data_IF_059742871243
#
_entry.id   IF_059742871243
#
_cell.length_a   1.000
_cell.length_b   1.000
_cell.length_c   1.000
_cell.angle_alpha   90.00
_cell.angle_beta   90.00
_cell.angle_gamma   90.00
#
_symmetry.space_group_name_H-M   'P 1'
#
loop_
_entity.id
_entity.type
_entity.pdbx_description
1 polymer ?
#
# COMPACT_ATOMS: atom_id res chain seq x y z
N UNK A 1 17.36 -92.63 19.99
CA UNK A 1 18.22 -91.92 20.52
C UNK A 1 18.51 -90.41 20.41
N UNK A 2 18.19 -89.92 21.54
CA UNK A 2 19.43 -89.53 22.83
C UNK A 2 20.55 -89.23 22.67
N UNK A 3 21.38 -88.41 22.20
CA UNK A 3 21.51 -87.23 24.11
C UNK A 3 21.97 -86.10 22.94
N UNK A 4 21.51 -84.82 23.84
CA UNK A 4 21.80 -83.92 24.83
C UNK A 4 23.54 -83.60 24.13
N UNK A 5 24.29 -82.27 24.59
CA UNK A 5 23.79 -80.79 23.98
C UNK A 5 25.09 -80.12 23.98
N UNK A 6 25.17 -78.75 24.27
CA UNK A 6 24.88 -77.11 24.82
C UNK A 6 25.05 -75.96 24.21
N UNK A 7 24.11 -75.34 24.93
CA UNK A 7 24.09 -73.63 23.87
C UNK A 7 24.59 -72.89 25.21
N UNK A 8 25.53 -71.75 24.87
CA UNK A 8 25.33 -70.31 25.48
C UNK A 8 25.94 -69.42 24.33
N UNK A 9 25.85 -67.77 24.56
CA UNK A 9 25.79 -67.16 25.75
C UNK A 9 25.30 -66.01 26.33
N UNK A 10 25.27 -65.56 26.70
CA UNK A 10 25.13 -64.03 27.27
C UNK A 10 24.09 -62.81 27.09
N UNK A 11 23.20 -61.92 27.42
CA UNK A 11 23.65 -61.69 29.02
C UNK A 11 22.31 -60.52 28.98
N UNK A 12 22.28 -60.29 30.58
CA UNK A 12 21.42 -59.71 31.33
C UNK A 12 20.86 -58.37 31.32
N UNK A 13 19.56 -57.94 31.65
CA UNK A 13 18.73 -56.31 31.72
C UNK A 13 19.29 -56.34 32.85
N UNK A 14 19.74 -55.08 33.45
CA UNK A 14 19.30 -54.04 34.60
C UNK A 14 18.65 -52.84 34.15
N UNK A 15 17.41 -52.34 34.72
CA UNK A 15 17.01 -50.95 34.03
C UNK A 15 17.85 -49.36 34.31
N UNK A 16 17.19 -48.62 33.78
CA UNK A 16 17.76 -47.36 33.90
C UNK A 16 16.84 -46.04 33.46
N UNK A 17 16.47 -45.42 34.85
CA UNK A 17 15.22 -44.44 34.51
C UNK A 17 15.32 -43.73 34.04
N UNK A 18 14.11 -43.40 33.15
CA UNK A 18 13.98 -41.63 32.22
C UNK A 18 13.29 -40.46 33.65
N UNK A 19 14.40 -39.21 33.24
CA UNK A 19 13.22 -38.47 33.82
C UNK A 19 12.48 -37.66 33.31
N UNK A 20 11.41 -37.57 33.81
CA UNK A 20 10.11 -36.31 33.62
C UNK A 20 10.80 -35.69 33.13
N UNK A 21 9.85 -34.57 31.43
CA UNK A 21 10.31 -33.64 31.64
C UNK A 21 9.72 -32.78 31.81
N UNK A 22 10.01 -31.09 31.78
CA UNK A 22 9.55 -30.08 32.96
C UNK A 22 8.46 -29.47 32.14
N UNK A 23 7.76 -29.00 33.12
CA UNK A 23 6.38 -28.33 33.22
C UNK A 23 6.95 -26.91 32.16
N UNK A 24 6.51 -26.88 31.46
CA UNK A 24 5.68 -25.50 30.20
C UNK A 24 5.24 -24.40 31.32
N UNK A 25 5.88 -23.89 32.04
CA UNK A 25 5.19 -22.50 31.86
C UNK A 25 5.26 -21.18 31.90
N UNK A 26 3.70 -20.58 31.82
CA UNK A 26 3.35 -19.72 31.60
C UNK A 26 3.55 -18.06 30.72
N UNK A 27 2.73 -18.00 29.59
CA UNK A 27 2.79 -17.22 29.08
C UNK A 27 3.45 -15.63 29.41
N UNK A 28 4.43 -15.17 29.04
CA UNK A 28 4.98 -14.29 28.86
C UNK A 28 4.52 -12.99 27.65
N UNK A 29 4.25 -11.98 27.97
CA UNK A 29 3.37 -10.74 27.90
C UNK A 29 4.01 -10.47 26.66
N UNK A 30 3.36 -10.53 25.28
CA UNK A 30 4.50 -9.50 24.38
C UNK A 30 4.23 -8.24 24.51
N UNK A 31 5.19 -7.58 25.45
CA UNK A 31 5.52 -6.00 25.29
C UNK A 31 6.07 -5.24 24.14
N UNK A 32 4.91 -5.16 23.40
CA UNK A 32 5.36 -3.84 22.30
C UNK A 32 6.76 -3.58 22.09
N UNK A 33 7.44 -4.35 21.50
CA UNK A 33 8.53 -4.44 20.18
C UNK A 33 8.11 -3.27 19.65
N UNK A 34 8.10 -1.79 20.07
CA UNK A 34 8.26 -1.00 18.71
C UNK A 34 9.66 -1.26 18.27
N UNK A 35 9.94 -1.56 17.32
CA UNK A 35 10.41 -1.84 15.93
C UNK A 35 11.31 -1.18 15.61
N UNK A 36 11.68 -0.19 15.71
CA UNK A 36 12.16 1.25 15.36
C UNK A 36 12.85 0.30 13.46
N UNK A 37 11.97 0.12 12.73
CA UNK A 37 12.40 -0.53 11.10
C UNK A 37 12.00 0.72 10.12
N UNK A 38 12.92 1.86 10.00
CA UNK A 38 12.59 2.61 8.92
C UNK A 38 13.24 1.60 7.76
N UNK A 39 11.79 1.42 7.01
CA UNK A 39 12.49 1.05 5.70
C UNK A 39 12.83 1.50 4.92
N UNK A 40 13.78 1.03 3.66
CA UNK A 40 14.45 1.73 2.44
C UNK A 40 13.03 3.06 2.03
N UNK A 41 12.20 2.66 2.22
CA UNK A 41 11.19 4.31 2.55
C UNK A 41 11.89 5.80 3.10
N UNK A 42 12.67 5.38 4.46
CA UNK A 42 13.31 6.34 4.71
C UNK A 42 14.29 7.26 3.87
N UNK A 43 14.65 7.10 3.13
CA UNK A 43 15.63 7.28 2.04
C UNK A 43 15.10 7.91 1.21
N UNK A 44 13.90 7.91 1.01
CA UNK A 44 13.12 8.57 -0.24
C UNK A 44 12.37 10.17 0.68
N UNK A 45 12.62 9.84 2.13
CA UNK A 45 11.88 10.79 3.13
C UNK A 45 10.58 11.14 3.10
N UNK A 46 9.80 10.21 2.98
CA UNK A 46 8.20 9.98 2.55
C UNK A 46 8.08 9.26 3.95
N UNK A 47 7.21 8.99 4.80
CA UNK A 47 7.03 8.65 5.95
C UNK A 47 5.46 7.64 5.65
N UNK A 48 5.79 5.99 5.83
CA UNK A 48 5.16 5.15 5.80
C UNK A 48 4.19 4.60 7.19
N UNK A 49 4.54 5.36 8.57
CA UNK A 49 4.52 4.39 9.59
C UNK A 49 2.18 3.85 10.15
N UNK A 50 1.69 4.99 8.53
CA UNK A 50 0.21 5.38 9.53
C UNK A 50 -0.52 3.91 8.84
N UNK A 51 -0.32 3.70 7.31
CA UNK A 51 -0.88 2.75 6.59
C UNK A 51 0.32 2.10 5.85
N UNK A 52 0.73 1.18 6.87
CA UNK A 52 1.61 0.31 6.30
C UNK A 52 1.13 -0.40 5.41
N UNK A 53 1.78 -0.96 4.66
CA UNK A 53 1.78 -2.02 3.01
C UNK A 53 1.07 -3.26 3.90
N UNK A 54 -0.24 -3.79 3.31
CA UNK A 54 -0.40 -4.95 3.42
C UNK A 54 -0.78 -5.72 2.51
N UNK A 55 0.31 -7.07 2.53
CA UNK A 55 0.48 -7.76 1.54
C UNK A 55 -1.19 -8.73 1.61
N UNK A 56 -1.21 -8.84 0.29
CA UNK A 56 -2.44 -9.51 -0.41
C UNK A 56 -2.59 -10.92 -0.73
N UNK A 57 -1.00 -11.38 -1.36
CA UNK A 57 -0.99 -12.80 -1.57
C UNK A 57 -0.04 -12.84 -2.38
N UNK A 58 0.10 -14.10 -3.03
CA UNK A 58 1.67 -14.16 -4.21
C UNK A 58 1.47 -12.77 -5.73
N UNK A 59 2.01 -12.31 -5.41
CA UNK A 59 1.78 -11.28 -6.66
C UNK A 59 3.33 -11.79 -7.82
N UNK A 60 2.05 -12.52 -8.66
CA UNK A 60 2.65 -13.44 -9.58
C UNK A 60 2.92 -11.99 -10.49
N UNK A 61 4.22 -12.30 -11.40
CA UNK A 61 4.43 -11.20 -12.19
C UNK A 61 3.67 -11.55 -13.71
N UNK A 62 2.65 -11.14 -14.39
CA UNK A 62 2.33 -10.94 -15.81
C UNK A 62 0.74 -11.40 -15.72
N UNK A 63 -0.04 -11.14 -14.84
CA UNK A 63 -1.48 -11.86 -14.57
C UNK A 63 -2.46 -10.20 -14.96
N UNK A 64 -2.54 -9.75 -16.12
CA UNK A 64 -3.26 -8.92 -16.39
C UNK A 64 -4.78 -9.31 -15.90
N UNK A 65 -4.76 -8.81 -14.44
CA UNK A 65 -6.02 -8.51 -14.01
C UNK A 65 -6.81 -7.62 -14.12
N UNK A 66 -7.51 -7.76 -15.57
CA UNK A 66 -7.95 -6.07 -15.75
C UNK A 66 -9.25 -6.13 -14.96
N UNK A 67 -9.58 -5.70 -13.68
CA UNK A 67 -10.81 -4.92 -13.28
C UNK A 67 -10.74 -3.18 -13.62
N UNK A 68 -12.23 -2.86 -14.24
CA UNK A 68 -12.11 -1.66 -14.44
C UNK A 68 -12.29 -0.68 -13.37
N UNK A 69 -11.80 0.76 -14.03
CA UNK A 69 -12.80 1.87 -13.61
C UNK A 69 -11.85 2.98 -12.96
N UNK A 70 -10.74 3.39 -13.33
CA UNK A 70 -9.88 4.16 -12.88
C UNK A 70 -8.88 4.59 -14.18
N UNK A 71 -8.90 3.54 -15.38
CA UNK A 71 -8.05 4.09 -16.53
C UNK A 71 -6.72 4.58 -16.46
N UNK A 72 -5.97 3.59 -15.62
CA UNK A 72 -4.32 4.33 -15.34
C UNK A 72 -4.01 3.50 -14.30
N UNK A 73 -5.14 3.06 -12.68
CA UNK A 73 -4.37 2.88 -12.09
C UNK A 73 -4.09 1.42 -11.61
N UNK A 74 -2.87 0.99 -10.77
CA UNK A 74 -2.60 -0.44 -10.84
C UNK A 74 -3.43 -1.63 -10.72
N UNK A 75 -3.32 -2.55 -11.29
CA UNK A 75 -4.21 -4.24 -12.08
C UNK A 75 -4.17 -4.88 -10.81
N UNK A 76 -3.31 -5.17 -10.34
CA UNK A 76 -3.32 -6.02 -9.10
C UNK A 76 -3.28 -5.89 -7.73
N UNK A 77 -3.57 -7.14 -6.67
CA UNK A 77 -4.23 -6.02 -5.63
C UNK A 77 -2.90 -5.58 -4.93
N UNK A 78 -1.84 -6.63 -4.90
CA UNK A 78 -0.49 -6.36 -4.94
C UNK A 78 0.21 -4.58 -5.54
N UNK A 79 -0.31 -4.27 -6.54
CA UNK A 79 -0.08 -3.00 -6.96
C UNK A 79 -0.78 -1.53 -6.72
N UNK A 80 -1.80 -2.16 -6.11
CA UNK A 80 -2.96 -1.27 -5.72
C UNK A 80 -2.80 -1.17 -3.70
N UNK A 81 -1.93 -2.30 -3.72
CA UNK A 81 -2.03 -1.93 -1.87
C UNK A 81 -0.55 -0.66 -1.79
N UNK A 82 0.13 -1.05 -2.85
CA UNK A 82 1.70 -0.24 -3.08
C UNK A 82 0.90 1.53 -3.29
N UNK A 83 0.20 1.32 -4.63
CA UNK A 83 -0.40 2.64 -4.80
C UNK A 83 -0.85 3.47 -3.41
N UNK A 84 -1.81 2.90 -2.57
CA UNK A 84 -2.53 3.24 -1.58
C UNK A 84 -1.07 3.82 -0.90
N UNK A 85 -0.37 3.04 -0.28
CA UNK A 85 0.49 2.99 1.00
C UNK A 85 1.58 4.51 0.44
N UNK A 86 1.50 4.46 -1.06
CA UNK A 86 2.63 5.40 -1.05
C UNK A 86 1.74 6.75 -1.38
N UNK A 87 0.66 6.56 -1.99
CA UNK A 87 -0.30 7.76 -2.00
C UNK A 87 -0.40 8.48 -0.75
N UNK A 88 -0.86 7.91 0.30
CA UNK A 88 -1.00 7.78 1.83
C UNK A 88 0.20 8.87 2.21
N UNK A 89 1.46 8.14 2.07
CA UNK A 89 2.58 8.96 2.15
C UNK A 89 3.15 10.10 1.65
N UNK A 90 2.36 10.43 0.77
CA UNK A 90 2.76 11.25 -0.05
C UNK A 90 1.65 12.71 0.26
N UNK A 91 0.43 12.23 0.22
CA UNK A 91 -0.35 13.27 0.97
C UNK A 91 -0.38 13.75 2.33
N UNK A 92 0.67 13.42 3.18
CA UNK A 92 0.84 13.79 4.33
C UNK A 92 2.45 14.35 3.92
N UNK A 93 3.05 13.91 3.39
CA UNK A 93 4.32 15.06 3.08
C UNK A 93 3.81 16.50 2.07
N UNK A 94 2.83 15.95 1.82
CA UNK A 94 2.03 17.44 0.64
C UNK A 94 1.44 18.22 1.75
N UNK A 95 1.04 17.85 2.83
CA UNK A 95 0.90 18.87 4.19
C UNK A 95 1.69 19.89 4.80
N UNK A 96 2.95 19.60 4.16
CA UNK A 96 3.84 19.79 4.78
C UNK A 96 4.88 20.97 4.17
N UNK A 97 4.68 20.78 2.64
CA UNK A 97 5.70 20.93 1.88
C UNK A 97 4.49 22.01 0.55
N UNK A 98 5.26 22.13 -0.38
CA UNK A 98 5.35 23.01 -1.21
C UNK A 98 3.96 22.11 -2.79
N UNK A 99 4.49 20.69 -2.81
CA UNK A 99 3.75 20.02 -3.76
C UNK A 99 3.11 18.52 -3.41
N UNK A 100 2.81 18.38 -4.38
CA UNK A 100 1.54 16.56 -3.83
C UNK A 100 2.88 15.77 -4.39
N UNK A 101 3.88 15.39 -5.29
CA UNK A 101 4.38 14.40 -5.45
C UNK A 101 5.93 15.95 -4.98
N UNK A 102 7.02 14.54 -4.77
CA UNK A 102 8.10 14.94 -4.49
C UNK A 102 9.22 15.11 -5.69
N UNK A 103 10.64 15.53 -5.48
CA UNK A 103 11.00 15.63 -6.47
C UNK A 103 11.95 14.11 -6.93
N UNK A 104 11.93 14.45 -8.59
CA UNK A 104 12.95 12.85 -9.05
C UNK A 104 13.67 12.02 -8.49
N UNK A 105 14.89 13.43 -7.63
CA UNK A 105 15.79 12.62 -7.01
C UNK A 105 15.59 11.67 -5.82
N UNK A 106 14.74 12.54 -5.08
CA UNK A 106 13.85 11.38 -4.11
C UNK A 106 13.05 10.58 -4.35
N UNK A 107 12.37 11.11 -5.22
CA UNK A 107 11.54 9.66 -6.20
C UNK A 107 12.26 8.33 -6.26
N UNK A 108 13.53 8.60 -6.89
CA UNK A 108 13.96 7.50 -7.51
C UNK A 108 14.81 6.25 -6.34
N UNK A 109 14.93 7.35 -5.22
CA UNK A 109 15.14 6.73 -3.98
C UNK A 109 14.19 5.76 -2.97
N UNK A 110 13.38 5.97 -3.38
CA UNK A 110 11.83 5.12 -3.00
C UNK A 110 11.36 4.00 -4.03
N UNK A 111 12.82 3.82 -4.97
CA UNK A 111 12.46 2.43 -5.72
C UNK A 111 12.95 0.88 -4.87
N UNK A 112 13.19 1.80 -3.67
CA UNK A 112 13.66 -0.29 -2.70
C UNK A 112 11.94 -0.96 -2.90
N UNK A 113 12.28 -1.96 -2.98
CA UNK A 113 11.18 -3.34 -2.35
C UNK A 113 10.19 -3.22 -1.18
N UNK A 114 9.00 -3.42 -1.40
CA UNK A 114 8.58 -3.28 0.23
C UNK A 114 8.66 -4.63 0.64
N UNK A 115 9.14 -4.14 2.10
CA UNK A 115 9.73 -4.80 2.84
C UNK A 115 9.03 -6.41 3.63
N UNK A 116 7.70 -6.24 3.44
CA UNK A 116 6.86 -7.12 3.12
C UNK A 116 6.13 -7.97 2.13
N UNK A 117 7.20 -7.69 0.93
CA UNK A 117 7.02 -8.32 -0.43
C UNK A 117 7.65 -7.89 -1.52
N UNK A 118 8.77 -8.48 -1.44
CA UNK A 118 10.51 -8.27 -2.26
C UNK A 118 9.94 -8.20 -3.57
N UNK A 119 8.92 -8.74 -3.92
CA UNK A 119 8.26 -8.62 -5.40
C UNK A 119 8.02 -7.24 -6.01
N UNK A 120 7.35 -6.48 -5.14
CA UNK A 120 6.71 -5.03 -5.10
C UNK A 120 7.83 -4.18 -4.90
N UNK A 121 7.59 -3.05 -5.93
CA UNK A 121 8.54 -2.01 -5.67
C UNK A 121 7.25 -0.59 -6.52
N UNK A 122 8.15 1.01 -6.41
CA UNK A 122 7.63 1.71 -7.28
C UNK A 122 7.80 1.36 -9.26
N UNK A 123 8.94 0.37 -9.33
CA UNK A 123 8.67 0.35 -10.50
C UNK A 123 8.39 -0.95 -11.46
N UNK A 124 7.85 -1.95 -10.15
CA UNK A 124 7.17 -3.23 -10.57
C UNK A 124 5.72 -2.98 -10.75
N UNK A 125 5.47 -2.13 -10.04
CA UNK A 125 3.98 -1.40 -10.00
C UNK A 125 3.66 -0.73 -11.49
N UNK A 126 4.73 0.16 -12.20
CA UNK A 126 4.43 1.41 -12.86
C UNK A 126 4.43 2.37 -12.43
N UNK A 127 4.80 2.75 -11.63
CA UNK A 127 4.68 3.84 -10.67
C UNK A 127 5.79 5.03 -10.54
N UNK A 128 6.32 4.56 -11.54
CA UNK A 128 7.48 5.45 -12.09
C UNK A 128 7.68 7.09 -12.35
N UNK A 129 6.61 7.45 -12.79
CA UNK A 129 6.71 8.67 -13.55
C UNK A 129 6.19 9.62 -12.51
N UNK A 130 5.49 9.02 -11.33
CA UNK A 130 4.75 10.13 -9.91
C UNK A 130 5.88 10.52 -8.84
N UNK A 131 6.58 11.24 -9.83
CA UNK A 131 7.75 12.44 -9.05
C UNK A 131 7.07 14.19 -9.87
N UNK A 132 7.51 14.80 -8.80
CA UNK A 132 7.29 16.09 -9.22
C UNK A 132 8.09 16.87 -10.56
N UNK A 133 6.96 17.36 -11.57
CA UNK A 133 7.85 17.31 -13.09
C UNK A 133 7.51 16.76 -14.31
N UNK A 134 7.64 15.09 -13.61
CA UNK A 134 7.50 14.00 -14.91
C UNK A 134 6.06 14.66 -16.35
N UNK A 135 5.44 15.56 -15.42
CA UNK A 135 4.18 15.63 -16.52
C UNK A 135 3.62 16.85 -15.89
N UNK A 136 2.57 17.04 -16.82
CA UNK A 136 1.90 18.55 -16.36
C UNK A 136 1.02 18.80 -14.92
N UNK A 137 0.25 17.21 -14.50
CA UNK A 137 -0.84 17.37 -13.46
C UNK A 137 0.73 16.73 -12.67
N UNK A 138 1.76 16.29 -12.57
CA UNK A 138 2.99 16.15 -11.25
C UNK A 138 3.47 17.24 -11.19
N UNK A 139 3.22 18.49 -11.96
CA UNK A 139 3.79 19.44 -11.31
C UNK A 139 2.74 20.79 -10.98
N UNK A 140 1.41 19.98 -10.79
CA UNK A 140 0.72 20.88 -9.91
C UNK A 140 0.93 20.83 -8.49
N UNK A 141 0.81 21.67 -7.54
CA UNK A 141 0.70 22.45 -6.07
C UNK A 141 -0.49 21.66 -5.41
N UNK A 142 -0.21 20.93 -4.14
CA UNK A 142 -1.86 21.19 -3.05
C UNK A 142 -2.64 22.06 -3.44
N UNK A 143 -1.88 23.44 -3.37
CA UNK A 143 -2.61 25.03 -3.46
C UNK A 143 -3.56 25.11 -4.80
N UNK A 144 -2.85 24.88 -5.56
CA UNK A 144 -3.64 24.87 -7.43
C UNK A 144 -4.68 23.57 -7.47
N UNK A 145 -4.78 23.00 -6.38
CA UNK A 145 -6.03 21.57 -6.43
C UNK A 145 -6.98 22.25 -5.73
N UNK A 146 -6.74 22.71 -4.41
CA UNK A 146 -7.43 23.38 -3.19
C UNK A 146 -8.30 24.64 -3.77
N UNK A 147 -7.17 25.12 -4.53
CA UNK A 147 -8.26 26.63 -4.93
C UNK A 147 -9.28 26.19 -6.02
N UNK A 148 -9.32 25.16 -7.09
CA UNK A 148 -10.26 25.03 -7.77
C UNK A 148 -11.53 24.26 -7.74
N UNK A 149 -12.51 24.57 -8.28
CA UNK A 149 -13.79 23.98 -7.84
C UNK A 149 -14.09 22.50 -8.54
N UNK A 150 -13.23 21.79 -9.37
CA UNK A 150 -13.30 20.72 -9.40
C UNK A 150 -12.36 20.20 -9.00
N UNK A 151 -11.48 20.23 -7.80
CA UNK A 151 -11.19 19.51 -7.16
C UNK A 151 -12.42 19.00 -5.74
N UNK A 152 -12.80 20.80 -5.51
CA UNK A 152 -13.58 20.90 -4.03
C UNK A 152 -15.01 19.80 -4.44
N UNK A 153 -15.41 20.06 -5.48
CA UNK A 153 -16.56 19.11 -5.90
C UNK A 153 -16.50 17.40 -5.64
N UNK A 154 -14.96 17.03 -6.01
CA UNK A 154 -14.42 15.83 -6.13
C UNK A 154 -13.98 15.42 -4.22
N UNK A 155 -13.46 16.37 -3.91
CA UNK A 155 -13.21 16.32 -2.36
C UNK A 155 -14.82 16.49 -1.56
N UNK A 156 -15.30 17.52 -1.89
CA UNK A 156 -16.89 17.13 -1.17
C UNK A 156 -17.39 15.99 -1.05
N UNK A 157 -17.60 14.80 -2.08
CA UNK A 157 -18.24 14.12 -2.38
C UNK A 157 -17.34 12.65 -1.88
N UNK A 158 -15.92 13.21 -1.84
CA UNK A 158 -15.38 11.92 -0.92
C UNK A 158 -14.99 12.18 0.51
N UNK A 159 -15.50 13.23 0.99
CA UNK A 159 -15.63 14.09 2.79
C UNK A 159 -16.31 12.81 3.63
N UNK A 160 -17.53 11.66 2.91
CA UNK A 160 -18.06 11.06 3.90
C UNK A 160 -18.57 9.82 3.33
N UNK A 161 -18.32 8.65 4.26
CA UNK A 161 -18.78 7.44 3.83
C UNK A 161 -20.32 6.95 4.30
N UNK A 162 -20.83 7.71 5.46
CA UNK A 162 -22.19 7.89 5.86
C UNK A 162 -23.07 7.96 5.06
N UNK A 163 -24.59 7.69 5.09
CA UNK A 163 -25.06 6.16 6.04
C UNK A 163 -25.18 5.35 5.22
N UNK A 164 -24.69 5.23 3.79
CA UNK A 164 -24.63 4.40 2.85
C UNK A 164 -23.05 4.17 2.14
N UNK A 165 -21.96 3.45 2.55
CA UNK A 165 -21.03 3.22 1.95
C UNK A 165 -20.74 3.02 0.48
N UNK A 166 -21.31 2.24 -0.13
CA UNK A 166 -21.51 1.88 -1.32
C UNK A 166 -22.15 3.16 -2.37
N UNK A 167 -23.22 3.76 -1.82
CA UNK A 167 -23.57 5.20 -2.47
C UNK A 167 -22.81 6.11 -2.40
N UNK A 168 -21.89 6.15 -1.09
CA UNK A 168 -20.82 7.10 -0.95
C UNK A 168 -19.80 7.22 -1.71
N UNK A 169 -19.07 5.60 -2.15
CA UNK A 169 -18.08 5.52 -2.98
C UNK A 169 -18.06 5.64 -3.66
N UNK A 170 -19.27 5.40 -4.53
CA UNK A 170 -19.69 5.23 -5.77
C UNK A 170 -19.82 6.63 -6.49
N UNK A 171 -20.50 7.57 -5.64
CA UNK A 171 -20.55 9.05 -5.62
C UNK A 171 -18.71 9.73 -5.80
N UNK A 172 -18.06 9.33 -4.76
CA UNK A 172 -16.59 9.88 -4.87
C UNK A 172 -15.87 9.47 -6.39
N UNK A 173 -15.79 8.02 -6.20
CA UNK A 173 -15.26 6.96 -7.66
C UNK A 173 -15.57 7.97 -8.40
N UNK A 174 -16.83 8.45 -9.38
CA UNK A 174 -17.43 9.19 -10.00
C UNK A 174 -16.81 10.84 -10.42
N UNK A 175 -17.05 11.70 -9.05
CA UNK A 175 -16.82 12.60 -9.05
C UNK A 175 -14.73 13.26 -9.14
N UNK A 176 -14.08 11.96 -8.49
CA UNK A 176 -12.98 11.93 -9.02
C UNK A 176 -12.80 12.06 -10.58
N UNK A 177 -13.61 10.91 -11.19
CA UNK A 177 -13.39 10.26 -12.58
C UNK A 177 -13.44 11.56 -13.15
N UNK A 178 -14.71 12.42 -12.63
CA UNK A 178 -14.78 13.68 -13.43
C UNK A 178 -14.26 14.56 -13.36
N UNK A 179 -13.18 14.90 -12.17
CA UNK A 179 -12.08 15.63 -11.83
C UNK A 179 -10.79 15.83 -12.75
N UNK A 180 -10.41 14.22 -12.78
CA UNK A 180 -9.65 13.82 -13.47
C UNK A 180 -9.82 14.85 -14.92
N UNK A 181 -11.01 14.20 -15.70
CA UNK A 181 -11.00 14.33 -16.72
C UNK A 181 -11.13 15.83 -17.36
N UNK A 182 -11.49 16.40 -16.34
CA UNK A 182 -12.12 17.92 -16.60
C UNK A 182 -10.35 18.72 -16.39
N UNK A 183 -9.65 18.25 -15.39
CA UNK A 183 -8.35 18.56 -15.09
C UNK A 183 -7.25 18.46 -16.83
N UNK A 184 -7.58 17.31 -17.33
CA UNK A 184 -6.85 16.81 -18.70
C UNK A 184 -7.59 17.48 -19.55
N UNK A 185 -8.46 18.23 -19.57
CA UNK A 185 -9.08 19.52 -20.68
C UNK A 185 -8.43 20.34 -20.39
N UNK A 186 -8.28 20.94 -19.39
CA UNK A 186 -7.82 22.16 -18.93
C UNK A 186 -6.54 22.20 -19.58
N UNK A 187 -5.19 21.04 -19.18
CA UNK A 187 -3.93 21.08 -19.41
C UNK A 187 -3.95 20.40 -21.56
N UNK A 188 -5.02 20.52 -21.55
CA UNK A 188 -5.04 19.93 -22.89
C UNK A 188 -4.40 18.64 -23.46
N UNK A 189 -4.45 17.38 -22.14
CA UNK A 189 -3.75 16.30 -22.43
C UNK A 189 -4.46 14.99 -21.92
N UNK A 190 -6.46 15.57 -22.83
CA UNK A 190 -7.21 14.31 -22.55
C UNK A 190 -6.27 13.22 -23.41
N UNK A 191 -6.10 12.64 -24.38
CA UNK A 191 -5.50 12.10 -25.14
C UNK A 191 -4.51 11.06 -24.68
N UNK A 192 -3.70 12.20 -23.35
CA UNK A 192 -2.15 11.22 -23.21
C UNK A 192 -2.69 9.94 -22.12
N UNK A 193 -2.58 8.93 -21.99
CA UNK A 193 -2.50 7.71 -21.25
C UNK A 193 -1.90 8.03 -19.90
N UNK A 194 -0.82 8.27 -20.10
CA UNK A 194 0.00 8.23 -19.04
C UNK A 194 -0.15 9.83 -17.92
N UNK A 195 -0.50 10.70 -18.98
CA UNK A 195 -1.25 12.19 -17.90
C UNK A 195 -1.86 11.91 -17.09
N UNK A 196 -2.78 10.67 -17.94
CA UNK A 196 -4.19 10.70 -17.21
C UNK A 196 -4.09 9.83 -15.97
N UNK A 197 -2.99 8.84 -15.84
CA UNK A 197 -2.70 8.14 -14.85
C UNK A 197 -2.11 9.31 -13.85
N UNK A 198 -1.28 9.69 -14.51
CA UNK A 198 -0.57 10.80 -13.27
C UNK A 198 -1.73 11.72 -12.79
N UNK A 199 -2.41 12.49 -13.42
CA UNK A 199 -3.54 13.19 -12.96
C UNK A 199 -4.37 12.56 -11.56
N UNK A 200 -4.92 11.57 -12.16
CA UNK A 200 -5.78 10.82 -11.52
C UNK A 200 -5.13 10.52 -9.82
N UNK A 201 -3.58 9.80 -10.05
CA UNK A 201 -2.86 9.85 -8.68
C UNK A 201 -3.08 11.17 -8.29
N UNK A 202 -2.69 11.90 -8.74
CA UNK A 202 -2.68 13.63 -7.91
C UNK A 202 -3.66 13.93 -7.32
N UNK A 203 -5.04 13.48 -7.80
CA UNK A 203 -6.26 13.80 -7.36
C UNK A 203 -6.35 12.90 -6.14
N UNK A 204 -6.34 11.97 -5.99
CA UNK A 204 -6.46 10.79 -4.62
C UNK A 204 -5.10 11.41 -4.15
N UNK A 205 -4.15 11.83 -3.86
CA UNK A 205 -3.20 12.36 -3.30
C UNK A 205 -3.91 13.41 -2.56
N UNK A 206 -3.71 14.74 -3.65
CA UNK A 206 -4.75 15.72 -2.68
C UNK A 206 -6.25 15.51 -1.98
N UNK A 207 -7.02 14.51 -2.17
CA UNK A 207 -8.04 14.15 -1.73
C UNK A 207 -8.21 13.38 -0.34
N UNK A 208 -6.76 12.64 0.20
CA UNK A 208 -6.25 12.40 0.98
C UNK A 208 -5.73 13.07 1.93
N UNK A 209 -4.95 14.12 1.41
CA UNK A 209 -3.91 15.00 2.06
C UNK A 209 -5.33 16.39 2.62
N UNK A 210 -6.52 16.30 1.95
CA UNK A 210 -7.11 17.15 2.77
C UNK A 210 -8.17 16.34 4.08
N UNK A 211 -8.24 15.14 4.14
CA UNK A 211 -8.72 14.39 5.60
C UNK A 211 -7.32 13.92 6.31
N UNK A 212 -6.33 14.51 5.97
CA UNK A 212 -5.00 13.39 6.45
C UNK A 212 -5.31 13.51 8.35
N UNK A 213 -5.76 13.86 8.76
CA UNK A 213 -5.99 14.10 10.34
C UNK A 213 -7.11 13.43 10.61
N UNK A 214 -8.02 12.61 9.85
CA UNK A 214 -9.17 11.56 9.91
C UNK A 214 -8.85 10.05 9.44
N UNK A 215 -7.99 9.43 10.58
CA UNK A 215 -7.83 8.01 9.78
C UNK A 215 -8.99 7.32 9.16
N UNK A 216 -10.46 6.87 9.95
CA UNK A 216 -11.34 6.56 9.63
C UNK A 216 -11.53 6.93 8.07
N UNK A 217 -11.84 8.55 7.92
CA UNK A 217 -11.96 8.53 6.75
C UNK A 217 -11.07 8.45 4.77
N UNK A 218 -9.68 8.19 5.58
CA UNK A 218 -8.64 7.65 4.77
C UNK A 218 -8.90 6.40 4.74
N UNK A 219 -9.02 5.54 5.72
CA UNK A 219 -9.39 4.34 5.27
C UNK A 219 -10.47 3.63 4.53
N UNK A 220 -11.51 4.66 4.85
CA UNK A 220 -12.91 3.89 3.97
C UNK A 220 -12.73 4.76 2.63
N UNK A 221 -11.88 6.21 2.01
CA UNK A 221 -11.66 6.01 1.17
C UNK A 221 -10.63 5.48 0.16
N UNK A 222 -9.53 4.86 0.62
CA UNK A 222 -8.89 3.91 0.24
C UNK A 222 -9.63 3.07 -0.11
N UNK A 223 -10.74 2.13 0.60
CA UNK A 223 -11.42 1.39 0.21
C UNK A 223 -12.98 1.31 -0.80
N UNK A 224 -12.90 2.54 -1.24
CA UNK A 224 -13.42 3.00 -2.21
C UNK A 224 -12.56 2.70 -3.12
N UNK A 225 -11.37 3.25 -3.28
CA UNK A 225 -10.45 3.11 -4.59
C UNK A 225 -10.19 1.63 -4.61
N UNK A 226 -10.57 1.04 -4.04
CA UNK A 226 -10.55 -0.78 -4.56
C UNK A 226 -11.62 -1.73 -5.22
N UNK A 227 -13.23 -1.07 -5.25
CA UNK A 227 -14.66 -1.11 -5.36
C UNK A 227 -14.46 -0.86 -7.05
#
# INVERSE_FOLDING_TARGET
MSVRGVVLPTARGQGSRMPTSRKFQGCMELKYAKLILAPAYAACGVNFTLIPYEPSGECIHGINEKINDWEGVPTSSCRRNAFNTLSHALARQATTGDGIFIDGERWKKCNNPFHQQQSVSVQTCGLDDLFYGSSQCSSLELSTFKQNPIYQDAFHQCASFSPSFDDACNNCTKALINARNQFLDQLNARENDTEKVICGAALIIAVAAGEIDSESLIEDFYQCLLL
#
